data_IF_339526835051
#
_entry.id   IF_339526835051
#
_cell.length_a   1.000
_cell.length_b   1.000
_cell.length_c   1.000
_cell.angle_alpha   90.00
_cell.angle_beta   90.00
_cell.angle_gamma   90.00
#
_symmetry.space_group_name_H-M   'P 1'
#
loop_
_entity.id
_entity.type
_entity.pdbx_description
1 polymer ?
#
# COMPACT_ATOMS: atom_id res chain seq x y z
N UNK A 1 -7.24 15.60 9.43
CA UNK A 1 -7.41 14.11 9.31
C UNK A 1 -6.71 13.44 10.77
N UNK A 2 -5.56 13.87 11.05
CA UNK A 2 -5.10 13.15 12.45
C UNK A 2 -5.73 12.91 13.57
N UNK A 3 -7.01 14.09 13.82
CA UNK A 3 -7.75 13.52 15.19
C UNK A 3 -9.02 12.97 14.55
N UNK A 4 -9.21 12.35 13.76
CA UNK A 4 -9.98 11.58 13.10
C UNK A 4 -9.91 10.28 12.89
N UNK A 5 -8.56 9.52 12.85
CA UNK A 5 -7.93 8.64 12.26
C UNK A 5 -7.34 8.31 13.51
N UNK A 6 -7.03 9.08 14.94
CA UNK A 6 -6.57 8.36 15.94
C UNK A 6 -4.90 8.05 16.11
N UNK A 7 -4.41 8.94 15.01
CA UNK A 7 -3.06 8.76 14.80
C UNK A 7 -1.97 9.33 15.77
N UNK A 8 -1.00 8.52 15.92
CA UNK A 8 -0.35 8.64 17.56
C UNK A 8 0.96 9.55 16.67
N UNK A 9 1.31 10.39 17.40
CA UNK A 9 2.54 11.40 16.73
C UNK A 9 3.98 10.81 16.66
N UNK A 10 4.11 10.00 17.44
CA UNK A 10 5.75 9.01 17.29
C UNK A 10 5.60 8.05 16.60
N UNK A 11 3.89 6.81 16.22
CA UNK A 11 3.76 5.73 16.40
C UNK A 11 2.75 5.70 14.96
N UNK A 12 2.60 6.77 13.82
CA UNK A 12 1.97 7.03 12.96
C UNK A 12 0.30 6.39 13.46
N UNK A 13 -0.39 5.76 12.30
CA UNK A 13 -1.72 5.37 12.10
C UNK A 13 -1.29 3.86 11.47
N UNK A 14 -2.28 2.94 12.45
CA UNK A 14 -2.41 1.43 11.50
C UNK A 14 -3.66 1.42 10.52
N UNK A 15 -3.49 0.09 10.25
CA UNK A 15 -4.45 -0.03 8.90
C UNK A 15 -6.00 0.11 9.31
N UNK A 16 -6.14 -0.84 10.70
CA UNK A 16 -7.56 -0.56 11.83
C UNK A 16 -7.85 1.08 11.47
N UNK A 17 -6.83 1.82 12.21
CA UNK A 17 -7.66 3.47 12.29
C UNK A 17 -7.80 3.65 10.85
N UNK A 18 -7.31 3.84 10.01
CA UNK A 18 -7.69 4.04 8.54
C UNK A 18 -9.05 3.79 8.25
N UNK A 19 -8.88 1.98 8.50
CA UNK A 19 -10.39 1.53 7.63
C UNK A 19 -11.49 2.30 8.72
N UNK A 20 -11.25 2.34 10.06
CA UNK A 20 -12.18 2.84 10.60
C UNK A 20 -12.75 4.56 10.52
N UNK A 21 -11.52 5.12 9.76
CA UNK A 21 -11.82 6.50 9.35
C UNK A 21 -12.75 6.55 8.11
N UNK A 22 -12.76 5.64 6.82
CA UNK A 22 -13.72 5.40 5.92
C UNK A 22 -14.53 4.82 6.42
N UNK A 23 -14.99 3.78 7.37
CA UNK A 23 -15.95 3.14 7.58
C UNK A 23 -17.24 4.23 8.52
N UNK A 24 -16.34 5.16 8.95
CA UNK A 24 -17.08 6.22 9.90
C UNK A 24 -17.91 7.28 8.47
N UNK A 25 -16.93 7.20 7.74
CA UNK A 25 -17.29 8.17 6.29
C UNK A 25 -18.42 7.31 5.59
N UNK A 26 -19.42 6.55 5.90
CA UNK A 26 -19.90 5.80 5.29
C UNK A 26 -19.37 4.95 3.75
N UNK A 27 -17.74 4.92 3.52
CA UNK A 27 -17.21 3.96 2.44
C UNK A 27 -17.38 2.98 2.81
N UNK A 28 -17.36 1.60 1.42
CA UNK A 28 -16.90 0.58 1.76
C UNK A 28 -15.49 0.14 1.78
N UNK A 29 -14.83 -0.19 3.00
CA UNK A 29 -13.54 -0.60 3.04
C UNK A 29 -13.21 -2.11 3.21
N UNK A 30 -12.13 -2.12 2.21
CA UNK A 30 -10.94 -3.69 2.79
C UNK A 30 -10.40 -3.51 3.10
N UNK A 31 -9.50 -3.99 3.75
CA UNK A 31 -8.47 -4.03 4.95
C UNK A 31 -7.81 -5.12 5.25
N UNK A 32 -6.08 -5.59 5.25
CA UNK A 32 -5.69 -6.87 5.98
C UNK A 32 -4.26 -6.18 6.62
N UNK A 33 -4.64 -6.85 7.72
CA UNK A 33 -3.91 -6.57 9.01
C UNK A 33 -3.88 -8.11 9.73
N UNK A 34 -2.86 -8.73 9.18
CA UNK A 34 -2.92 -10.13 9.81
C UNK A 34 -1.15 -10.29 9.60
N UNK A 35 -0.93 -11.66 10.22
CA UNK A 35 0.44 -12.66 10.14
C UNK A 35 0.55 -13.17 9.18
N UNK A 36 -0.50 -13.65 8.36
CA UNK A 36 -0.74 -14.64 7.17
C UNK A 36 -1.07 -13.90 6.10
N UNK A 37 -0.30 -14.46 4.85
CA UNK A 37 -0.19 -13.78 3.62
C UNK A 37 -1.95 -13.48 3.08
N UNK A 38 -2.44 -12.00 2.51
CA UNK A 38 -3.08 -12.17 1.75
C UNK A 38 -3.24 -12.47 0.20
N UNK A 39 -1.78 -11.77 -0.47
CA UNK A 39 -1.92 -12.49 -1.63
C UNK A 39 -0.32 -13.59 -1.72
N UNK A 40 -0.83 -14.70 -2.41
CA UNK A 40 0.14 -15.43 -1.29
C UNK A 40 1.39 -15.78 -2.96
N UNK A 41 0.97 -15.41 -4.04
CA UNK A 41 2.04 -15.09 -5.39
C UNK A 41 1.64 -13.72 -5.86
N UNK A 42 2.80 -13.46 -6.17
CA UNK A 42 2.81 -12.00 -7.32
C UNK A 42 1.99 -12.18 -8.65
N UNK A 43 1.89 -13.12 -8.84
CA UNK A 43 0.74 -13.02 -10.42
C UNK A 43 -0.81 -12.44 -9.49
N UNK A 44 -0.81 -13.32 -8.79
CA UNK A 44 -2.24 -12.98 -7.56
C UNK A 44 -2.00 -11.47 -6.84
N UNK A 45 -1.05 -11.22 -6.99
CA UNK A 45 -1.15 -9.66 -6.63
C UNK A 45 -1.34 -8.67 -7.62
N UNK A 46 -0.82 -8.61 -8.85
CA UNK A 46 -0.59 -7.93 -9.62
C UNK A 46 -2.03 -7.88 -10.37
N UNK A 47 -2.77 -9.11 -10.46
CA UNK A 47 -3.95 -9.37 -10.88
C UNK A 47 -5.27 -8.15 -10.03
N UNK A 48 -4.71 -8.34 -8.52
CA UNK A 48 -5.75 -7.55 -7.45
C UNK A 48 -5.65 -6.29 -7.71
N UNK A 49 -3.67 -5.81 -8.07
CA UNK A 49 -4.08 -4.08 -8.31
C UNK A 49 -4.51 -3.63 -9.56
N UNK A 50 -4.05 -4.36 -10.96
CA UNK A 50 -4.86 -4.21 -11.96
C UNK A 50 -6.18 -4.47 -11.79
N UNK A 51 -7.44 -4.71 -10.91
CA UNK A 51 -8.54 -4.95 -10.55
C UNK A 51 -9.00 -3.92 -9.65
N UNK A 52 -8.51 -3.81 -8.84
CA UNK A 52 -8.21 -2.22 -8.07
C UNK A 52 -8.66 -0.97 -8.92
N UNK A 53 -7.11 -1.15 -9.81
CA UNK A 53 -7.17 0.52 -10.40
C UNK A 53 -7.80 0.67 -11.45
N UNK A 54 -7.98 -0.51 -12.14
CA UNK A 54 -9.19 -0.55 -13.16
C UNK A 54 -10.53 -0.29 -13.00
N UNK A 55 -11.09 0.16 -11.55
CA UNK A 55 -12.45 0.17 -10.62
C UNK A 55 -11.78 1.55 -10.09
N UNK A 56 -11.25 2.61 -10.58
CA UNK A 56 -10.93 3.31 -9.42
C UNK A 56 -10.27 3.84 -8.12
N UNK A 57 -10.02 2.34 -7.69
CA UNK A 57 -9.74 2.72 -5.99
C UNK A 57 -8.27 2.06 -6.09
N UNK A 58 -7.92 3.31 -5.57
CA UNK A 58 -6.30 3.28 -4.72
C UNK A 58 -6.16 2.41 -4.06
N UNK A 59 -4.64 1.92 -3.74
CA UNK A 59 -4.53 1.10 -2.67
C UNK A 59 -3.47 1.56 -1.55
N UNK A 60 -4.12 1.98 -0.58
CA UNK A 60 -2.94 2.35 0.95
C UNK A 60 -2.27 1.20 1.17
N UNK A 61 -0.94 1.15 1.30
CA UNK A 61 0.01 0.12 1.64
C UNK A 61 0.70 0.77 3.03
N UNK A 62 1.27 -0.07 3.60
CA UNK A 62 2.27 0.31 4.82
C UNK A 62 3.36 -0.72 4.39
N UNK A 63 4.67 -0.86 4.51
CA UNK A 63 5.81 -0.84 3.78
C UNK A 63 6.90 -1.13 4.38
N UNK A 64 8.40 -1.17 4.31
CA UNK A 64 9.72 -1.16 5.32
C UNK A 64 9.99 0.15 5.05
N UNK A 65 9.92 1.19 3.56
CA UNK A 65 10.43 2.08 3.73
C UNK A 65 10.37 3.33 4.99
N UNK A 66 11.27 3.78 4.95
CA UNK A 66 11.74 4.53 6.51
C UNK A 66 11.34 4.06 7.58
N UNK A 67 11.42 2.05 7.59
CA UNK A 67 10.98 1.67 8.82
C UNK A 67 9.55 1.90 8.88
N UNK A 68 8.69 2.23 8.08
CA UNK A 68 7.25 1.67 7.77
C UNK A 68 6.65 3.32 7.30
N UNK A 69 6.01 3.07 6.19
CA UNK A 69 5.70 4.31 5.69
C UNK A 69 4.35 3.81 4.72
N UNK A 70 3.40 5.32 5.11
CA UNK A 70 2.48 4.91 4.13
C UNK A 70 2.34 5.98 2.83
N UNK A 71 2.20 4.36 1.98
CA UNK A 71 2.06 4.56 0.61
C UNK A 71 0.77 4.39 -0.40
N UNK A 72 0.41 5.51 -1.33
CA UNK A 72 -0.58 5.11 -2.36
C UNK A 72 -0.17 4.46 -3.69
N UNK A 73 -0.24 3.14 -3.67
CA UNK A 73 -0.57 2.69 -5.21
C UNK A 73 -1.92 3.41 -5.75
N UNK A 74 -1.43 4.19 -6.69
CA UNK A 74 -2.26 4.72 -8.38
C UNK A 74 -2.20 4.25 -9.53
N UNK A 75 -1.64 3.45 -9.56
CA UNK A 75 -1.47 2.77 -11.31
C UNK A 75 -0.45 1.89 -11.27
N UNK A 76 -0.65 0.80 -12.02
CA UNK A 76 0.67 -0.08 -12.72
C UNK A 76 0.82 0.11 -14.31
N UNK A 77 2.10 -0.07 -14.78
CA UNK A 77 2.29 -0.37 -15.87
C UNK A 77 3.17 -1.91 -15.85
N UNK A 78 2.49 -2.58 -17.21
CA UNK A 78 2.23 -3.79 -16.93
C UNK A 78 3.75 -3.49 -18.11
N UNK A 79 4.12 -2.99 -18.84
CA UNK A 79 5.39 -3.39 -19.89
C UNK A 79 4.50 -3.45 -21.62
N UNK A 80 3.27 -3.73 -21.29
CA UNK A 80 2.52 -4.75 -22.31
C UNK A 80 3.21 -6.44 -22.79
N UNK A 81 3.78 -6.70 -21.36
CA UNK A 81 4.02 -8.12 -21.30
C UNK A 81 2.91 -8.86 -20.46
N UNK A 82 3.55 -9.82 -20.66
CA UNK A 82 2.70 -11.49 -19.99
C UNK A 82 3.34 -12.00 -18.55
N UNK A 83 4.06 -10.81 -18.13
CA UNK A 83 4.93 -11.22 -16.96
C UNK A 83 5.13 -10.36 -16.16
N UNK A 84 4.53 -10.64 -14.42
CA UNK A 84 4.85 -9.53 -13.81
C UNK A 84 6.03 -9.13 -13.15
N UNK A 85 6.82 -9.57 -13.96
CA UNK A 85 8.33 -9.34 -12.72
C UNK A 85 9.22 -8.00 -13.81
N UNK A 86 8.63 -7.47 -14.72
CA UNK A 86 9.36 -6.50 -15.84
C UNK A 86 8.23 -5.04 -15.30
N UNK A 87 7.16 -5.46 -14.71
CA UNK A 87 5.87 -4.30 -13.85
C UNK A 87 6.14 -3.42 -12.96
N UNK A 88 5.97 -1.94 -13.36
CA UNK A 88 6.17 -0.89 -12.41
C UNK A 88 4.87 -0.66 -11.32
N UNK A 89 4.65 -0.40 -10.41
CA UNK A 89 4.03 0.27 -9.29
C UNK A 89 4.27 1.62 -9.60
N UNK A 90 2.80 2.55 -9.54
CA UNK A 90 3.29 3.71 -9.75
C UNK A 90 2.39 4.44 -8.42
N UNK A 91 3.28 5.45 -7.18
CA UNK A 91 2.60 5.69 -5.80
C UNK A 91 2.45 7.13 -6.03
N UNK A 92 2.03 7.61 -5.27
CA UNK A 92 1.71 8.41 -4.51
C UNK A 92 2.19 8.63 -3.60
N UNK A 93 3.47 9.78 -3.08
CA UNK A 93 3.68 9.52 -1.65
C UNK A 93 3.99 10.65 -1.58
N UNK A 94 3.30 11.42 -0.05
CA UNK A 94 3.55 12.48 0.51
C UNK A 94 5.09 12.88 0.59
N UNK A 95 6.29 12.08 0.95
CA UNK A 95 7.75 12.75 0.81
C UNK A 95 8.17 13.15 -0.51
N UNK A 96 8.07 12.32 -1.43
CA UNK A 96 8.58 12.46 -2.98
C UNK A 96 9.85 12.62 -2.59
N UNK A 97 10.87 12.01 -2.22
CA UNK A 97 12.20 12.09 -2.21
C UNK A 97 13.03 11.56 -3.01
N UNK A 98 12.58 10.62 -4.21
CA UNK A 98 12.99 9.86 -4.91
C UNK A 98 13.93 10.35 -5.94
N UNK A 99 13.65 11.08 -6.30
CA UNK A 99 14.06 11.93 -7.75
C UNK A 99 14.34 13.47 -7.53
N UNK A 100 14.62 14.06 -8.72
CA UNK A 100 14.79 14.96 -8.47
C UNK A 100 13.39 16.10 -8.97
N UNK A 101 12.42 15.73 -9.12
CA UNK A 101 11.31 15.93 -9.51
C UNK A 101 10.14 15.78 -8.33
N UNK A 102 9.53 16.85 -7.76
CA UNK A 102 9.05 16.99 -6.39
C UNK A 102 7.33 17.42 -6.83
N UNK A 103 7.32 15.97 -7.10
CA UNK A 103 5.62 16.05 -8.13
C UNK A 103 4.60 14.90 -7.28
N UNK A 104 4.88 14.49 -5.94
CA UNK A 104 3.94 13.53 -5.32
C UNK A 104 4.87 12.20 -5.75
N UNK A 105 5.15 11.47 -6.91
CA UNK A 105 5.00 10.39 -7.91
C UNK A 105 6.03 9.54 -7.39
N UNK A 106 6.13 8.22 -7.08
CA UNK A 106 7.02 7.75 -6.87
C UNK A 106 6.64 5.96 -7.96
N UNK A 107 7.77 5.64 -8.77
CA UNK A 107 8.31 4.29 -9.32
C UNK A 107 8.36 3.34 -9.08
N UNK A 108 7.78 2.24 -8.89
CA UNK A 108 9.11 1.36 -8.25
C UNK A 108 8.57 -0.10 -8.70
N UNK A 109 9.61 -0.86 -8.73
CA UNK A 109 9.33 -2.66 -9.64
C UNK A 109 8.39 -3.41 -8.37
N UNK A 110 7.53 -3.96 -9.29
CA UNK A 110 6.08 -4.70 -9.20
C UNK A 110 6.79 -5.61 -8.29
N UNK A 111 7.30 -6.91 -8.73
CA UNK A 111 8.04 -7.53 -8.31
C UNK A 111 9.00 -7.41 -6.59
N UNK A 112 9.77 -6.45 -6.74
CA UNK A 112 10.41 -6.32 -5.44
C UNK A 112 9.54 -5.84 -4.57
N UNK A 113 8.64 -4.82 -4.49
CA UNK A 113 8.06 -4.48 -3.55
C UNK A 113 7.02 -5.51 -2.75
N UNK A 114 6.52 -6.20 -4.10
CA UNK A 114 6.07 -7.49 -3.59
C UNK A 114 6.97 -8.50 -2.40
N UNK A 115 7.81 -8.31 -3.13
CA UNK A 115 8.87 -9.08 -2.65
C UNK A 115 9.43 -8.61 -0.51
N UNK A 116 9.66 -7.59 -0.48
CA UNK A 116 10.17 -6.59 0.78
C UNK A 116 8.63 -6.43 1.98
N UNK A 117 7.51 -6.63 0.81
CA UNK A 117 6.54 -6.11 1.47
C UNK A 117 5.62 -7.51 2.01
N UNK A 118 5.77 -8.44 1.80
CA UNK A 118 5.74 -9.68 1.83
C UNK A 118 6.43 -10.05 3.04
N UNK A 119 7.30 -9.64 3.39
CA UNK A 119 8.20 -10.29 5.16
C UNK A 119 7.73 -8.90 5.85
N UNK A 120 6.96 -8.30 5.73
CA UNK A 120 6.51 -7.46 6.72
C UNK A 120 6.82 -6.20 6.57
N UNK A 121 6.08 -4.81 7.08
CA UNK A 121 6.72 -3.33 7.43
C UNK A 121 8.02 -2.93 7.77
N UNK A 122 8.18 -3.93 8.92
CA UNK A 122 9.62 -3.33 9.94
C UNK A 122 10.13 -4.35 10.78
N UNK A 123 11.24 -4.75 10.95
CA UNK A 123 11.84 -5.11 11.94
C UNK A 123 11.62 -5.32 13.13
N UNK A 124 10.80 -4.56 13.31
CA UNK A 124 9.97 -3.71 14.92
C UNK A 124 9.02 -4.73 15.35
N UNK A 125 9.04 -5.30 16.68
CA UNK A 125 8.41 -6.25 16.66
C UNK A 125 7.07 -5.73 17.39
N UNK A 126 6.43 -4.73 17.20
CA UNK A 126 5.34 -3.54 17.50
C UNK A 126 4.53 -4.45 16.13
N UNK A 127 4.40 -4.20 14.85
CA UNK A 127 3.96 -4.65 14.12
C UNK A 127 3.94 -5.92 13.41
N UNK A 128 3.61 -6.78 13.55
CA UNK A 128 3.77 -8.11 12.99
C UNK A 128 2.98 -8.47 11.52
N UNK A 129 2.65 -7.68 11.11
CA UNK A 129 1.60 -7.90 10.00
C UNK A 129 2.47 -7.93 8.77
N UNK A 130 1.75 -8.94 7.84
CA UNK A 130 2.69 -8.98 6.31
C UNK A 130 1.49 -8.32 5.72
N UNK A 131 1.49 -8.23 4.27
CA UNK A 131 1.15 -7.16 3.30
C UNK A 131 0.26 -6.05 3.84
N UNK A 132 -0.12 -5.19 4.71
CA UNK A 132 -0.96 -4.57 5.25
C UNK A 132 -1.39 -3.43 4.50
N UNK A 133 -2.62 -3.56 4.39
CA UNK A 133 -3.44 -1.91 3.35
C UNK A 133 -4.49 -1.97 3.27
N UNK A 134 -5.24 -1.17 2.93
CA UNK A 134 -6.63 -0.29 3.06
C UNK A 134 -7.11 -0.07 1.77
N UNK A 135 -8.19 -0.33 1.50
CA UNK A 135 -8.50 0.30 0.42
C UNK A 135 -10.02 0.36 0.88
N UNK A 136 -10.50 1.25 -0.07
CA UNK A 136 -11.62 2.53 0.43
C UNK A 136 -12.36 3.09 -0.91
N UNK A 137 -13.22 2.97 -0.74
CA UNK A 137 -14.13 3.59 -2.07
C UNK A 137 -15.91 4.16 -1.62
N UNK A 138 -16.66 5.23 -2.10
CA UNK A 138 -17.70 5.56 -1.69
C UNK A 138 -18.71 4.35 -2.35
#
# INVERSE_FOLDING_TARGET
MGQLIESHPTKGSTVENIADFFDLIGWNVEHHASTDLKFDTLEHFEASVIDYIDRGIPIMVDWVDWAGHWQVIIGIDTCGTDTPYDDVLIFADPYDITDHYQDGYYIFPLSRFYGMWREGPCAEKENPYRQPFVVAHP
#
